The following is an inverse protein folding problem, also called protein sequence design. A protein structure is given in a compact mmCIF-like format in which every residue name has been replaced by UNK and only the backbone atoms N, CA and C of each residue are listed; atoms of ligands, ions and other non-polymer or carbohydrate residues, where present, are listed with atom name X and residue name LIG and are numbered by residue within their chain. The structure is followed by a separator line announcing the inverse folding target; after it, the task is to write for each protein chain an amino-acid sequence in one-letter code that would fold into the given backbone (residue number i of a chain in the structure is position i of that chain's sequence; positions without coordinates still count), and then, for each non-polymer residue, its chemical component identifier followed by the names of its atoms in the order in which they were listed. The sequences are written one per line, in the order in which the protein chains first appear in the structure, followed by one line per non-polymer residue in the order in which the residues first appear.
data_IF_396067854172
#
_entry.id   IF_396067854172
#
_cell.length_a   1.000
_cell.length_b   1.000
_cell.length_c   1.000
_cell.angle_alpha   90.00
_cell.angle_beta   90.00
_cell.angle_gamma   90.00
#
_symmetry.space_group_name_H-M   'P 1'
#
loop_
_entity.id
_entity.type
_entity.pdbx_description
1 polymer ?
#
# COMPACT_ATOMS: atom_id res chain seq x y z
N UNK A 1 1.07 -17.53 12.98
CA UNK A 1 0.41 -16.62 11.83
C UNK A 1 1.65 -15.26 12.35
N UNK A 2 2.08 -14.65 10.74
CA UNK A 2 3.15 -14.08 10.38
C UNK A 2 2.24 -12.91 9.78
N UNK A 3 2.46 -11.50 10.65
CA UNK A 3 2.05 -10.54 10.30
C UNK A 3 3.01 -9.28 9.90
N UNK A 4 2.80 -8.31 9.12
CA UNK A 4 3.74 -7.30 8.22
C UNK A 4 2.90 -6.04 8.28
N UNK A 5 3.00 -4.86 9.05
CA UNK A 5 2.25 -3.86 8.77
C UNK A 5 3.60 -2.74 7.53
N UNK A 6 3.04 -2.70 6.67
CA UNK A 6 3.48 -1.62 5.31
C UNK A 6 2.86 -0.34 5.39
N UNK A 7 3.34 0.36 4.87
CA UNK A 7 3.12 1.91 5.17
C UNK A 7 3.95 3.03 4.18
N UNK A 8 3.50 3.65 3.16
CA UNK A 8 4.27 5.03 2.89
C UNK A 8 3.49 6.02 3.82
N UNK A 9 4.41 6.55 4.27
CA UNK A 9 4.36 7.69 5.41
C UNK A 9 5.19 9.18 5.06
N UNK A 10 4.62 10.41 5.03
CA UNK A 10 5.71 11.76 5.04
C UNK A 10 6.27 11.69 6.71
N UNK A 11 6.97 12.69 6.23
CA UNK A 11 7.82 12.99 7.11
C UNK A 11 7.14 13.17 8.66
N UNK A 12 6.19 13.67 8.94
CA UNK A 12 5.52 14.03 10.35
C UNK A 12 4.04 13.08 10.06
N UNK A 13 4.88 11.63 9.88
CA UNK A 13 4.20 10.31 10.05
C UNK A 13 2.44 10.39 9.26
N UNK A 14 2.31 10.84 8.26
CA UNK A 14 0.59 10.77 7.24
C UNK A 14 1.06 10.20 6.32
N UNK A 15 -0.30 9.43 6.15
CA UNK A 15 -0.85 8.54 4.86
C UNK A 15 -1.53 9.53 4.06
N UNK A 16 -1.76 10.70 4.34
CA UNK A 16 -2.85 11.14 3.22
C UNK A 16 -3.32 12.63 3.98
N UNK A 17 -3.67 13.31 2.84
CA UNK A 17 -4.34 14.66 3.49
C UNK A 17 -5.50 14.45 4.28
N UNK A 18 -5.74 15.79 5.09
CA UNK A 18 -6.85 16.32 5.74
C UNK A 18 -8.37 15.87 4.91
N UNK A 19 -8.48 15.56 3.89
CA UNK A 19 -9.45 15.60 3.15
C UNK A 19 -9.37 14.18 2.80
N UNK A 20 -8.65 12.91 3.19
CA UNK A 20 -8.76 11.72 2.92
C UNK A 20 -8.14 11.80 0.94
N UNK A 21 -7.86 12.18 0.81
CA UNK A 21 -7.04 12.12 -1.54
C UNK A 21 -6.03 11.56 -1.47
N UNK A 22 -5.60 10.24 -2.28
CA UNK A 22 -4.34 10.10 -2.49
C UNK A 22 -3.29 11.04 -2.76
N UNK A 23 -1.66 10.88 -1.78
CA UNK A 23 -1.07 11.65 -2.30
C UNK A 23 0.17 11.20 -2.56
N UNK A 24 1.19 10.84 -3.35
CA UNK A 24 1.96 10.53 -4.11
C UNK A 24 3.47 10.72 -2.55
N UNK A 25 2.99 10.34 -1.76
CA UNK A 25 5.08 10.27 -0.90
C UNK A 25 5.35 9.15 -0.92
N UNK A 26 5.31 8.08 -2.07
CA UNK A 26 6.56 7.16 -1.99
C UNK A 26 6.78 7.04 -3.83
N UNK A 27 7.75 6.56 -4.49
CA UNK A 27 8.35 6.48 -5.28
C UNK A 27 8.21 5.00 -6.08
N UNK A 28 8.72 4.95 -7.51
CA UNK A 28 9.09 3.48 -8.03
C UNK A 28 9.94 2.21 -7.46
N UNK A 29 10.37 2.82 -7.10
CA UNK A 29 11.64 1.97 -6.35
C UNK A 29 10.32 1.15 -4.88
N UNK A 30 10.12 2.20 -4.31
CA UNK A 30 9.03 1.48 -2.52
C UNK A 30 7.77 0.71 -3.84
N UNK A 31 7.10 1.45 -4.54
CA UNK A 31 6.29 0.54 -5.53
C UNK A 31 6.35 -1.12 -5.78
N UNK A 32 7.90 -1.54 -6.06
CA UNK A 32 8.08 -2.51 -6.22
C UNK A 32 8.73 -3.40 -5.01
N UNK A 33 9.28 -2.72 -3.77
CA UNK A 33 9.44 -3.48 -3.02
C UNK A 33 8.14 -3.74 -2.43
N UNK A 34 7.12 -3.05 -2.19
CA UNK A 34 5.86 -3.13 -1.55
C UNK A 34 5.20 -4.20 -2.31
N UNK A 35 5.13 -4.39 -3.84
CA UNK A 35 4.75 -5.51 -4.84
C UNK A 35 5.66 -6.97 -4.82
N UNK A 36 6.78 -6.77 -4.18
CA UNK A 36 7.32 -8.02 -4.02
C UNK A 36 6.84 -8.19 -3.02
N UNK A 37 6.75 -7.67 -1.69
CA UNK A 37 6.47 -7.43 -0.49
C UNK A 37 4.85 -8.37 -0.15
N UNK A 38 3.69 -7.70 -1.50
CA UNK A 38 2.78 -8.89 -1.78
C UNK A 38 2.47 -10.22 -2.37
N UNK A 39 3.35 -10.29 -3.07
CA UNK A 39 3.76 -11.45 -3.86
C UNK A 39 4.20 -12.57 -2.85
N UNK A 40 5.08 -12.09 -1.78
CA UNK A 40 5.78 -13.25 -0.68
C UNK A 40 4.42 -13.58 -0.18
N UNK A 41 3.34 -12.69 0.28
CA UNK A 41 2.31 -12.82 1.31
C UNK A 41 1.24 -13.68 0.79
N UNK A 42 0.60 -14.43 1.67
CA UNK A 42 -0.12 -15.14 1.79
C UNK A 42 -1.84 -14.52 1.35
N UNK A 43 -1.63 -13.48 2.44
CA UNK A 43 -3.03 -12.48 2.01
C UNK A 43 -2.67 -10.71 2.05
N UNK A 44 -3.31 -9.96 1.38
CA UNK A 44 -3.52 -8.45 1.39
C UNK A 44 -4.46 -8.36 2.61
N UNK A 45 -4.44 -7.56 3.64
CA UNK A 45 -5.71 -6.61 4.59
C UNK A 45 -5.73 -5.43 4.43
N UNK A 46 -6.76 -4.78 3.99
CA UNK A 46 -7.11 -3.13 4.30
C UNK A 46 -8.04 -2.69 5.01
N UNK A 47 -8.36 -2.06 5.80
CA UNK A 47 -9.72 -1.12 6.17
C UNK A 47 -10.36 -0.98 5.04
N UNK A 48 -11.95 -1.09 5.49
CA UNK A 48 -12.84 -0.43 4.67
C UNK A 48 -13.00 0.90 4.14
N UNK A 49 -11.78 1.93 4.84
CA UNK A 49 -12.18 3.19 4.67
C UNK A 49 -11.09 3.65 3.68
N UNK A 50 -10.35 2.60 3.69
CA UNK A 50 -9.50 2.40 2.34
C UNK A 50 -10.04 1.85 1.09
N UNK A 51 -10.72 1.06 0.98
CA UNK A 51 -11.56 0.30 0.28
C UNK A 51 -12.53 2.05 -0.76
N UNK A 52 -13.41 2.61 0.24
CA UNK A 52 -13.97 3.58 0.07
C UNK A 52 -13.81 5.07 -0.65
N UNK A 53 -12.10 5.19 -0.19
CA UNK A 53 -11.50 6.51 -0.59
C UNK A 53 -10.75 5.90 -1.46
N UNK A 54 -9.82 5.06 -1.47
CA UNK A 54 -8.85 4.38 -2.75
C UNK A 54 -9.19 3.75 -3.77
N UNK A 55 -10.50 3.00 -3.58
CA UNK A 55 -10.58 1.83 -4.44
C UNK A 55 -9.50 0.96 -5.08
N UNK A 56 -8.77 0.13 -4.27
CA UNK A 56 -7.72 -0.24 -4.87
C UNK A 56 -8.30 -2.01 -5.10
N UNK A 57 -7.46 -2.10 -6.43
CA UNK A 57 -7.64 -3.46 -6.68
C UNK A 57 -6.60 -4.59 -5.80
N UNK A 58 -5.31 -3.90 -5.05
CA UNK A 58 -4.94 -4.82 -4.48
C UNK A 58 -4.11 -6.39 -4.71
N UNK A 59 -3.87 -6.18 -6.38
CA UNK A 59 -3.41 -7.08 -6.88
C UNK A 59 -1.71 -6.63 -6.76
N UNK A 60 -1.00 -7.76 -7.43
CA UNK A 60 0.69 -8.26 -7.94
C UNK A 60 0.96 -7.27 -9.17
N UNK A 61 1.53 -6.38 -9.33
CA UNK A 61 1.52 -5.90 -10.70
C UNK A 61 2.36 -5.93 -11.43
N UNK A 62 3.43 -7.01 -11.26
CA UNK A 62 4.88 -7.20 -11.86
C UNK A 62 4.23 -8.94 -12.00
N UNK A 63 4.11 -8.82 -13.73
CA UNK A 63 3.36 -10.60 -13.77
C UNK A 63 4.94 -11.62 -13.43
N UNK A 64 6.35 -10.93 -13.35
CA UNK A 64 7.07 -11.88 -13.11
C UNK A 64 7.49 -12.34 -11.33
N UNK A 65 6.73 -12.25 -10.80
CA UNK A 65 6.19 -12.62 -9.18
C UNK A 65 4.99 -12.69 -9.27
#
# INVERSE_FOLDING_TARGET
MHVVVNAAASADGKLSSRRREQIAISGEADFARVDRLRASSDAVVVGVGTVLADDPHLTVKDEEL
#
